data_IF_791257877532
#
_entry.id   IF_791257877532
#
_cell.length_a   1.000
_cell.length_b   1.000
_cell.length_c   1.000
_cell.angle_alpha   90.00
_cell.angle_beta   90.00
_cell.angle_gamma   90.00
#
_symmetry.space_group_name_H-M   'P 1'
#
loop_
_entity.id
_entity.type
_entity.pdbx_description
1 polymer ?
#
# COMPACT_ATOMS: atom_id res chain seq x y z
N UNK A 1 -6.06 -2.44 -29.12
CA UNK A 1 -6.98 -1.44 -28.80
C UNK A 1 -7.14 -0.77 -28.16
N UNK A 2 -7.25 0.70 -28.14
CA UNK A 2 -7.39 1.80 -26.93
C UNK A 2 -8.63 1.29 -26.10
N UNK A 3 -9.76 0.87 -26.46
CA UNK A 3 -10.92 0.86 -25.65
C UNK A 3 -10.64 0.28 -24.31
N UNK A 4 -9.99 -1.61 -24.83
CA UNK A 4 -9.83 -2.29 -23.72
C UNK A 4 -8.95 -1.43 -22.35
N UNK A 5 -7.33 -1.04 -22.55
CA UNK A 5 -6.80 -0.22 -22.01
C UNK A 5 -7.37 1.22 -21.03
N UNK A 6 -8.43 1.65 -21.84
CA UNK A 6 -8.69 2.61 -21.57
C UNK A 6 -10.07 2.13 -20.35
N UNK A 7 -10.74 0.83 -20.30
CA UNK A 7 -11.44 0.38 -19.66
C UNK A 7 -11.42 -0.77 -18.35
N UNK A 8 -9.69 -1.30 -18.58
CA UNK A 8 -8.98 -1.61 -17.32
C UNK A 8 -8.58 -0.44 -16.61
N UNK A 9 -8.28 0.69 -17.13
CA UNK A 9 -7.39 1.62 -16.02
C UNK A 9 -8.52 2.34 -15.66
N UNK A 10 -10.08 2.28 -16.03
CA UNK A 10 -11.11 2.87 -15.27
C UNK A 10 -11.48 1.80 -14.39
N UNK A 11 -11.35 0.55 -14.38
CA UNK A 11 -11.75 -0.62 -13.39
C UNK A 11 -10.52 -0.67 -12.67
N UNK A 12 -8.88 -0.67 -12.69
CA UNK A 12 -7.91 -0.52 -11.89
C UNK A 12 -7.20 0.09 -11.58
N UNK A 13 -6.78 0.91 -12.42
CA UNK A 13 -5.87 1.88 -11.92
C UNK A 13 -6.46 3.42 -11.81
N UNK A 14 -7.73 3.67 -12.26
CA UNK A 14 -8.04 4.45 -11.26
C UNK A 14 -9.67 4.73 -11.69
N UNK A 15 -10.25 3.94 -10.31
CA UNK A 15 -11.38 3.23 -10.39
C UNK A 15 -12.57 3.94 -9.68
N UNK A 16 -13.71 4.40 -11.03
CA UNK A 16 -14.53 5.38 -10.67
C UNK A 16 -16.28 4.81 -10.96
N UNK A 17 -17.45 5.22 -10.55
CA UNK A 17 -18.56 4.70 -10.67
C UNK A 17 -18.68 3.34 -10.36
N UNK A 18 -20.10 2.42 -11.17
CA UNK A 18 -20.41 1.17 -11.00
C UNK A 18 -18.83 0.41 -11.49
N UNK A 19 -18.32 0.72 -12.53
CA UNK A 19 -17.17 -0.40 -12.65
C UNK A 19 -16.04 -0.28 -11.54
N UNK A 20 -16.05 1.15 -11.23
CA UNK A 20 -14.80 0.66 -10.04
C UNK A 20 -15.41 -0.33 -8.95
N UNK A 21 -16.59 -0.11 -8.62
CA UNK A 21 -17.01 -0.95 -7.54
C UNK A 21 -16.64 -2.61 -8.15
N UNK A 22 -17.31 -2.35 -9.36
CA UNK A 22 -16.97 -4.05 -9.65
C UNK A 22 -15.23 -4.79 -9.73
N UNK A 23 -14.75 -3.42 -10.25
CA UNK A 23 -13.55 -3.40 -10.05
C UNK A 23 -12.50 -4.11 -8.31
N UNK A 24 -13.39 -3.41 -7.86
CA UNK A 24 -12.75 -3.09 -6.12
C UNK A 24 -13.15 -4.78 -5.52
N UNK A 25 -13.97 -5.11 -5.85
CA UNK A 25 -14.72 -6.75 -5.19
C UNK A 25 -13.86 -7.67 -6.05
N UNK A 26 -13.45 -7.53 -6.93
CA UNK A 26 -12.26 -8.50 -7.90
C UNK A 26 -10.62 -8.28 -7.38
N UNK A 27 -10.12 -6.97 -7.29
CA UNK A 27 -8.84 -6.59 -6.45
C UNK A 27 -9.10 -7.34 -5.20
N UNK A 28 -10.34 -6.91 -4.43
CA UNK A 28 -10.75 -7.48 -2.70
C UNK A 28 -9.78 -8.64 -3.13
N UNK A 29 -10.38 -10.17 -3.84
CA UNK A 29 -9.89 -11.62 -3.51
C UNK A 29 -7.96 -11.61 -3.89
N UNK A 30 -8.03 -10.71 -5.36
CA UNK A 30 -6.41 -11.17 -5.87
C UNK A 30 -5.71 -10.62 -4.46
N UNK A 31 -5.55 -9.33 -4.60
CA UNK A 31 -4.76 -8.28 -3.13
C UNK A 31 -4.92 -9.47 -2.16
N UNK A 32 -5.64 -9.98 -1.81
CA UNK A 32 -5.90 -10.83 -0.41
C UNK A 32 -4.89 -11.61 -0.26
N UNK A 33 -4.49 -12.77 -0.86
CA UNK A 33 -3.54 -13.60 -0.73
C UNK A 33 -2.28 -12.78 -0.67
N UNK A 34 -2.03 -11.88 -1.57
CA UNK A 34 -0.64 -11.54 -1.68
C UNK A 34 -0.80 -10.36 -0.56
N UNK A 35 -1.54 -9.62 0.06
CA UNK A 35 -1.79 -8.57 1.33
C UNK A 35 -0.99 -9.91 2.36
N UNK A 36 -1.73 -11.18 2.69
CA UNK A 36 -1.33 -11.97 3.57
C UNK A 36 0.37 -12.02 3.24
N UNK A 37 0.76 -12.37 2.25
CA UNK A 37 2.09 -12.64 1.91
C UNK A 37 2.90 -11.89 2.06
N UNK A 38 2.68 -10.66 1.84
CA UNK A 38 3.60 -9.87 2.32
C UNK A 38 3.36 -9.27 3.59
N UNK A 39 2.43 -9.28 4.67
CA UNK A 39 2.47 -9.29 5.40
C UNK A 39 3.46 -9.74 6.83
N UNK A 40 3.50 -11.72 6.01
CA UNK A 40 4.84 -12.50 6.72
C UNK A 40 5.30 -11.93 6.75
N UNK A 41 6.40 -11.57 5.45
CA UNK A 41 7.34 -10.64 5.49
C UNK A 41 7.92 -9.80 5.99
N UNK A 42 7.08 -9.25 7.03
CA UNK A 42 7.47 -8.14 7.36
C UNK A 42 7.17 -8.82 9.49
N UNK A 43 8.40 -8.07 9.98
CA UNK A 43 8.29 -8.07 11.67
C UNK A 43 7.32 -7.27 12.09
N UNK A 44 5.84 -7.45 12.44
CA UNK A 44 5.05 -6.71 13.19
C UNK A 44 5.16 -7.22 14.53
N UNK A 45 5.53 -5.56 15.56
CA UNK A 45 5.01 -5.48 16.96
C UNK A 45 3.67 -5.08 17.08
N UNK A 46 2.99 -5.52 17.98
CA UNK A 46 1.33 -5.56 18.05
C UNK A 46 0.92 -3.88 18.57
N UNK A 47 2.22 -3.47 18.50
CA UNK A 47 1.89 -1.57 18.80
C UNK A 47 2.13 -1.04 17.60
N UNK A 48 2.86 -1.51 16.95
CA UNK A 48 2.89 -0.86 15.45
C UNK A 48 1.92 0.01 14.70
N UNK A 49 2.72 1.19 14.47
CA UNK A 49 1.46 2.48 13.66
C UNK A 49 2.21 1.51 11.89
N UNK A 50 1.36 1.86 11.44
CA UNK A 50 1.08 0.69 10.07
C UNK A 50 0.91 2.08 8.96
N UNK A 51 1.25 2.38 7.99
CA UNK A 51 0.93 2.87 6.60
C UNK A 51 0.29 2.08 5.63
N UNK A 52 -0.40 2.30 5.10
CA UNK A 52 -0.54 1.75 3.14
C UNK A 52 -1.06 2.42 2.48
N UNK A 53 -0.08 2.53 1.49
CA UNK A 53 0.02 3.49 0.66
C UNK A 53 -0.64 2.78 -0.44
N UNK A 54 -2.19 3.19 -1.08
CA UNK A 54 -3.17 2.76 -2.53
C UNK A 54 -3.70 1.26 -1.70
N UNK A 55 -4.45 1.46 -0.66
CA UNK A 55 -5.10 0.92 0.01
C UNK A 55 -6.31 0.08 -0.49
N UNK A 56 -6.95 0.50 -1.93
CA UNK A 56 -7.72 -0.23 -2.66
C UNK A 56 -8.91 0.08 -1.79
N UNK A 57 -9.29 -1.29 -1.84
CA UNK A 57 -10.69 -1.50 -1.03
C UNK A 57 -10.72 -1.93 0.47
N UNK A 58 -9.49 -1.81 1.11
CA UNK A 58 -9.25 -1.75 2.20
C UNK A 58 -9.00 -3.20 2.86
N UNK A 59 -8.40 -4.29 2.17
CA UNK A 59 -8.23 -5.75 2.01
C UNK A 59 -7.57 -5.96 3.68
N UNK A 60 -5.92 -5.11 2.68
CA UNK A 60 -4.60 -5.56 3.50
C UNK A 60 -4.97 -5.07 4.92
N UNK A 61 -5.88 -3.90 5.38
CA UNK A 61 -6.10 -2.94 6.12
C UNK A 61 -7.11 -3.97 7.29
N UNK A 62 -7.62 -4.40 6.89
CA UNK A 62 -8.42 -5.33 8.03
C UNK A 62 -7.11 -6.67 8.35
N UNK A 63 -6.34 -7.25 7.55
CA UNK A 63 -5.23 -8.56 8.05
C UNK A 63 -4.35 -7.36 8.80
N UNK A 64 -3.79 -6.38 8.15
CA UNK A 64 -2.72 -5.31 9.31
C UNK A 64 -3.37 -5.32 10.61
N UNK A 65 -4.85 -4.79 10.63
CA UNK A 65 -5.35 -4.93 12.05
C UNK A 65 -5.31 -6.01 12.76
N UNK A 66 -5.15 -6.95 12.48
CA UNK A 66 -5.45 -8.53 13.13
C UNK A 66 -3.93 -8.48 13.67
N UNK A 67 -2.87 -8.00 12.96
CA UNK A 67 -1.30 -7.94 12.94
C UNK A 67 -1.46 -7.11 14.24
N UNK A 68 -1.25 -5.82 14.73
CA UNK A 68 -1.32 -4.80 15.14
C UNK A 68 -2.03 -4.24 16.06
N UNK A 69 -3.10 -5.46 17.20
CA UNK A 69 -3.76 -5.59 17.83
C UNK A 69 -3.80 -3.97 18.61
N UNK A 70 -2.71 -4.19 19.33
CA UNK A 70 -2.66 -2.80 20.09
C UNK A 70 -2.16 -1.44 19.52
N UNK A 71 -1.74 -1.44 18.20
CA UNK A 71 -1.26 -0.59 17.33
C UNK A 71 -2.89 0.31 16.35
N UNK A 72 -2.55 0.81 15.32
CA UNK A 72 -2.95 1.46 14.31
C UNK A 72 -2.87 1.49 13.09
N UNK A 73 -3.86 1.58 12.12
CA UNK A 73 -3.23 1.57 10.49
C UNK A 73 -3.96 2.60 10.13
N UNK A 74 -2.82 3.18 9.45
CA UNK A 74 -3.86 4.64 8.16
C UNK A 74 -3.59 4.14 6.92
N UNK A 75 -3.78 4.92 5.93
CA UNK A 75 -4.01 4.35 4.94
C UNK A 75 -4.56 6.32 3.86
N UNK A 76 -3.46 5.79 3.08
CA UNK A 76 -3.82 6.99 1.74
C UNK A 76 -4.08 6.46 0.43
N UNK A 77 -5.43 6.55 -0.44
CA UNK A 77 -5.78 6.09 -1.55
C UNK A 77 -6.19 7.56 -2.69
N UNK A 78 -6.05 7.62 -3.72
CA UNK A 78 -6.19 8.55 -4.48
C UNK A 78 -7.61 8.81 -5.11
N UNK A 79 -8.30 7.48 -4.86
CA UNK A 79 -9.34 7.15 -5.69
C UNK A 79 -10.54 7.15 -4.67
N UNK A 80 -11.51 8.13 -4.01
CA UNK A 80 -12.48 8.75 -3.53
C UNK A 80 -13.65 7.39 -3.37
N UNK A 81 -13.59 6.68 -4.49
CA UNK A 81 -14.12 5.22 -4.28
C UNK A 81 -13.74 4.60 -3.54
N UNK A 82 -12.48 4.07 -3.58
CA UNK A 82 -11.45 3.11 -2.59
C UNK A 82 -11.55 3.66 -1.64
N UNK A 83 -11.70 4.57 -0.95
CA UNK A 83 -11.48 5.24 0.22
C UNK A 83 -12.96 4.95 0.71
N UNK A 84 -14.17 5.21 0.00
CA UNK A 84 -15.83 4.84 0.37
C UNK A 84 -15.52 3.11 0.82
N UNK A 85 -15.11 2.33 -0.32
CA UNK A 85 -14.72 1.01 0.02
C UNK A 85 -14.31 0.48 1.13
N UNK A 86 -13.03 0.68 1.46
CA UNK A 86 -12.33 0.48 2.55
C UNK A 86 -12.70 1.30 3.52
N UNK A 87 -13.72 2.49 3.98
CA UNK A 87 -14.44 2.85 5.34
C UNK A 87 -15.23 2.18 5.88
N UNK A 88 -16.38 1.68 4.52
CA UNK A 88 -17.13 0.52 4.72
C UNK A 88 -16.74 -0.64 5.11
N UNK A 89 -15.64 -0.97 4.58
CA UNK A 89 -15.65 -2.43 4.67
C UNK A 89 -14.69 -2.61 6.59
N UNK A 90 -14.19 -1.36 6.79
CA UNK A 90 -13.36 -1.35 7.96
C UNK A 90 -14.13 -0.45 9.19
N UNK A 91 -15.65 -0.20 9.14
CA UNK A 91 -15.98 0.66 9.99
C UNK A 91 -16.09 0.72 11.11
N UNK A 92 -16.25 -0.47 11.77
CA UNK A 92 -15.77 -0.39 12.77
C UNK A 92 -14.89 -0.38 13.29
N UNK A 93 -13.53 -0.82 13.26
CA UNK A 93 -12.02 -0.06 13.35
C UNK A 93 -11.95 1.55 13.05
N UNK A 94 -12.63 1.76 11.95
CA UNK A 94 -12.69 3.80 12.02
C UNK A 94 -13.39 3.99 13.18
N UNK A 95 -14.61 3.42 13.59
CA UNK A 95 -15.37 4.37 14.76
C UNK A 95 -14.43 3.75 16.00
N UNK A 96 -13.57 2.72 16.07
CA UNK A 96 -12.61 3.04 17.14
C UNK A 96 -11.56 3.67 17.15
N UNK A 97 -11.23 4.41 16.27
CA UNK A 97 -9.97 5.34 15.99
C UNK A 97 -8.86 4.31 15.94
N UNK A 98 -9.23 3.08 15.46
CA UNK A 98 -8.07 2.18 14.58
C UNK A 98 -7.29 2.21 13.64
N UNK A 99 -8.45 2.77 12.49
CA UNK A 99 -8.04 2.98 11.11
C UNK A 99 -7.86 4.42 11.18
N UNK A 100 -7.59 5.35 10.60
CA UNK A 100 -7.34 6.03 9.69
C UNK A 100 -7.20 6.27 7.84
N UNK A 101 -8.31 6.99 7.18
CA UNK A 101 -8.11 5.88 5.91
C UNK A 101 -8.31 7.93 5.05
N UNK A 102 -7.71 8.07 4.45
CA UNK A 102 -7.49 9.51 3.68
C UNK A 102 -7.40 8.96 2.30
N UNK A 103 -8.16 10.18 1.77
CA UNK A 103 -8.22 10.68 0.05
C UNK A 103 -6.89 11.08 -0.18
N UNK A 104 -5.57 10.92 -1.21
CA UNK A 104 -4.87 12.15 -1.45
C UNK A 104 -4.21 11.32 -2.48
N UNK A 105 -2.59 11.99 -2.21
CA UNK A 105 -1.16 11.20 -3.00
C UNK A 105 0.12 11.16 -2.23
N UNK A 106 0.54 9.88 -2.65
CA UNK A 106 1.50 9.70 -1.87
C UNK A 106 2.86 10.68 -2.16
N UNK A 107 2.76 11.26 -2.52
CA UNK A 107 3.69 12.47 -3.14
C UNK A 107 3.62 13.17 -2.25
N UNK A 108 2.53 13.85 -1.76
CA UNK A 108 2.48 14.53 -0.29
C UNK A 108 1.37 13.81 0.17
N UNK A 109 1.95 12.72 1.61
CA UNK A 109 1.59 12.20 2.59
C UNK A 109 0.95 13.08 3.74
N UNK A 110 -0.16 13.23 4.18
CA UNK A 110 -0.62 14.33 5.24
C UNK A 110 -0.70 13.85 6.02
N UNK A 111 0.58 13.49 7.16
CA UNK A 111 1.19 12.31 7.83
C UNK A 111 2.19 13.52 8.79
N UNK A 112 2.20 13.52 9.31
CA UNK A 112 3.85 13.98 10.20
C UNK A 112 5.09 13.47 10.36
N UNK A 113 5.94 13.90 10.20
CA UNK A 113 7.12 12.76 10.18
C UNK A 113 7.23 11.73 11.22
N UNK A 114 7.97 10.97 10.74
CA UNK A 114 8.44 9.84 11.93
C UNK A 114 7.35 9.27 12.64
N UNK A 115 6.04 9.02 12.10
CA UNK A 115 4.76 8.51 12.43
C UNK A 115 4.66 7.32 12.74
N UNK A 116 4.86 6.58 11.41
CA UNK A 116 4.95 5.03 10.88
C UNK A 116 6.26 4.09 11.49
N UNK A 117 5.21 2.67 12.29
CA UNK A 117 6.87 2.01 12.11
C UNK A 117 7.04 1.33 10.84
N UNK A 118 5.70 1.18 10.30
CA UNK A 118 5.88 0.29 8.91
C UNK A 118 5.15 1.30 8.02
N UNK A 119 5.41 0.63 6.82
CA UNK A 119 4.58 1.40 5.26
C UNK A 119 4.89 0.13 4.55
N UNK A 120 3.58 -0.25 3.61
CA UNK A 120 3.34 -1.03 2.70
C UNK A 120 2.66 -0.24 1.19
N UNK A 121 2.87 -0.92 0.07
CA UNK A 121 2.47 -1.12 -1.08
C UNK A 121 2.34 -1.61 -1.79
N UNK A 122 1.55 -2.40 -2.01
CA UNK A 122 1.19 -3.48 -2.59
C UNK A 122 -0.01 -3.12 -4.33
N UNK A 123 1.30 -3.62 -5.31
CA UNK A 123 0.56 -3.17 -6.45
C UNK A 123 0.02 -1.95 -6.86
N UNK A 124 0.85 -0.85 -6.01
CA UNK A 124 0.42 0.61 -6.03
C UNK A 124 1.43 1.08 -6.64
N UNK A 125 2.52 1.54 -6.35
CA UNK A 125 3.64 2.16 -6.59
C UNK A 125 3.46 2.37 -8.66
N UNK A 126 3.23 1.47 -9.25
CA UNK A 126 3.34 1.74 -10.71
C UNK A 126 1.90 2.73 -11.03
N UNK A 127 1.22 3.33 -10.15
CA UNK A 127 0.28 4.05 -10.55
C UNK A 127 0.72 5.57 -9.80
N UNK A 128 1.71 5.41 -9.02
CA UNK A 128 2.09 7.36 -8.41
C UNK A 128 2.51 7.78 -9.92
N UNK A 129 2.37 9.33 -9.99
CA UNK A 129 3.07 10.17 -10.90
C UNK A 129 4.29 10.12 -10.77
N UNK A 130 5.14 10.55 -9.32
CA UNK A 130 6.25 10.29 -9.07
C UNK A 130 6.87 9.11 -8.26
N UNK A 131 7.11 8.30 -8.76
CA UNK A 131 7.23 7.40 -6.95
C UNK A 131 8.81 7.68 -6.24
N UNK A 132 9.91 8.46 -7.25
CA UNK A 132 11.03 8.61 -6.28
C UNK A 132 10.29 10.05 -5.19
N UNK A 133 9.01 10.60 -5.64
CA UNK A 133 8.79 12.00 -4.56
C UNK A 133 7.82 11.17 -3.37
N UNK A 134 6.82 9.91 -3.70
CA UNK A 134 6.20 9.00 -3.15
C UNK A 134 7.22 8.45 -2.18
N UNK A 135 8.28 7.61 -2.39
CA UNK A 135 9.37 7.06 -1.55
C UNK A 135 10.10 8.20 -0.28
N UNK A 136 10.38 9.17 -1.32
CA UNK A 136 10.69 10.57 -0.12
C UNK A 136 9.50 10.80 1.02
N UNK A 137 8.57 10.88 0.98
CA UNK A 137 7.25 11.57 1.62
C UNK A 137 6.95 9.48 2.51
N UNK A 138 7.33 8.57 2.10
CA UNK A 138 7.24 7.20 3.08
C UNK A 138 8.43 7.51 3.68
N UNK A 139 9.32 7.61 3.29
CA UNK A 139 10.61 7.48 4.59
C UNK A 139 10.57 8.82 5.32
N UNK A 140 10.12 10.21 5.14
CA UNK A 140 9.39 11.18 5.79
C UNK A 140 8.77 10.60 7.14
N UNK A 141 7.39 10.29 6.59
CA UNK A 141 7.06 9.91 7.59
C UNK A 141 7.04 8.57 8.45
N UNK A 142 7.78 7.33 8.01
CA UNK A 142 8.60 6.55 8.85
C UNK A 142 9.43 6.82 9.89
N UNK A 143 9.30 6.01 10.90
CA UNK A 143 10.24 6.37 12.09
C UNK A 143 11.87 5.62 11.73
N UNK A 144 12.79 5.89 12.31
CA UNK A 144 14.26 5.48 12.31
C UNK A 144 14.21 4.21 12.29
N UNK A 145 14.68 3.10 11.79
CA UNK A 145 14.41 2.00 11.88
C UNK A 145 12.68 1.40 11.90
N UNK A 146 12.60 2.13 10.60
CA UNK A 146 11.00 1.33 10.28
C UNK A 146 11.01 1.01 9.17
N UNK A 147 10.33 -0.09 8.55
CA UNK A 147 10.31 -0.42 7.11
C UNK A 147 9.29 -0.22 6.16
N UNK A 148 9.94 -0.34 5.33
CA UNK A 148 9.05 0.19 3.97
C UNK A 148 8.88 -1.21 3.25
N UNK A 149 7.56 -1.79 2.41
CA UNK A 149 7.49 -3.02 2.03
C UNK A 149 6.75 -2.63 0.12
N UNK A 150 7.37 -2.70 -0.58
CA UNK A 150 6.96 -2.51 -2.22
C UNK A 150 6.59 -3.96 -2.64
N UNK A 151 5.53 -4.34 -2.83
CA UNK A 151 4.95 -5.52 -3.49
C UNK A 151 4.03 -5.31 -4.45
N UNK A 152 4.56 -6.34 -5.77
CA UNK A 152 4.56 -6.54 -6.60
C UNK A 152 3.55 -7.75 -7.41
N UNK A 153 2.59 -8.17 -7.75
CA UNK A 153 2.27 -9.31 -8.28
C UNK A 153 2.60 -9.48 -9.79
N UNK A 154 2.49 -10.94 -10.21
CA UNK A 154 3.34 -11.13 -11.49
C UNK A 154 2.34 -10.42 -12.74
N UNK A 155 1.11 -9.82 -11.91
CA UNK A 155 0.16 -9.22 -12.91
C UNK A 155 -0.19 -7.85 -12.74
N UNK A 156 0.95 -7.24 -12.13
CA UNK A 156 1.19 -5.77 -11.43
C UNK A 156 2.04 -4.74 -13.01
N UNK A 157 2.64 -5.53 -13.87
CA UNK A 157 3.03 -4.94 -14.93
C UNK A 157 4.45 -4.50 -14.37
N UNK A 158 4.73 -4.34 -13.32
CA UNK A 158 6.01 -3.82 -12.44
C UNK A 158 7.28 -4.65 -13.01
N UNK A 159 8.44 -4.25 -13.62
CA UNK A 159 9.44 -4.68 -13.69
C UNK A 159 10.32 -5.16 -12.08
N UNK A 160 10.55 -6.25 -11.60
CA UNK A 160 11.81 -6.53 -10.62
C UNK A 160 12.74 -5.16 -10.55
N UNK A 161 13.30 -5.22 -11.13
CA UNK A 161 14.87 -4.95 -12.05
C UNK A 161 14.42 -3.55 -11.27
N UNK A 162 15.58 -2.48 -10.76
CA UNK A 162 15.56 -1.13 -10.44
C UNK A 162 14.94 -0.80 -8.69
N UNK A 163 13.87 -1.89 -8.52
CA UNK A 163 13.24 -1.39 -7.75
C UNK A 163 14.36 -1.44 -6.36
N UNK A 164 14.84 -1.72 -6.30
CA UNK A 164 16.01 -2.19 -4.71
C UNK A 164 16.68 -0.70 -5.08
N UNK A 165 17.39 -0.62 -5.95
CA UNK A 165 17.95 1.06 -6.42
C UNK A 165 17.17 2.08 -5.98
N UNK A 166 15.99 2.09 -6.46
CA UNK A 166 15.21 3.09 -6.40
C UNK A 166 14.77 3.21 -4.69
N UNK A 167 14.91 2.69 -4.19
CA UNK A 167 14.79 2.69 -2.51
C UNK A 167 16.12 3.17 -1.87
N UNK A 168 16.73 2.78 -2.53
CA UNK A 168 18.29 3.14 -1.56
C UNK A 168 18.71 4.63 -2.43
N UNK A 169 18.47 5.11 -3.89
CA UNK A 169 18.42 6.28 -4.07
C UNK A 169 17.30 7.19 -3.10
N UNK A 170 16.05 6.82 -2.38
CA UNK A 170 15.60 7.18 -1.73
C UNK A 170 16.09 7.87 -0.62
N UNK A 171 17.03 7.40 -0.26
CA UNK A 171 18.06 7.30 0.76
C UNK A 171 17.41 5.79 1.85
N UNK A 172 16.56 5.19 1.79
CA UNK A 172 16.66 3.50 2.40
C UNK A 172 18.17 2.65 2.82
N UNK A 173 17.94 2.13 3.49
CA UNK A 173 18.71 0.86 4.01
C UNK A 173 18.78 -0.46 3.75
N UNK A 174 19.43 -1.27 3.54
CA UNK A 174 19.22 -2.76 3.70
C UNK A 174 18.19 -3.24 2.43
N UNK A 175 18.18 -2.73 1.27
CA UNK A 175 17.07 -3.02 0.24
C UNK A 175 17.36 -3.93 -0.31
N UNK A 176 16.42 -4.87 -0.16
CA UNK A 176 16.57 -6.24 -0.43
C UNK A 176 15.00 -6.98 -0.92
N UNK A 177 15.30 -7.85 -2.45
CA UNK A 177 13.99 -8.61 -2.85
C UNK A 177 13.53 -10.19 -2.36
N UNK A 178 12.53 -9.73 -1.90
CA UNK A 178 11.91 -11.10 -1.45
C UNK A 178 11.39 -11.83 -2.44
N UNK A 179 11.47 -12.80 -2.82
CA UNK A 179 10.53 -13.64 -4.45
C UNK A 179 9.45 -14.04 -3.45
N UNK A 180 8.04 -14.59 -3.77
CA UNK A 180 7.47 -15.41 -3.62
C UNK A 180 6.37 -16.53 -4.87
N UNK A 181 5.89 -17.29 -4.90
CA UNK A 181 5.79 -18.12 -5.89
C UNK A 181 4.60 -17.03 -7.16
N UNK A 182 3.92 -16.15 -6.89
CA UNK A 182 3.33 -15.24 -6.77
C UNK A 182 3.33 -14.14 -7.57
N UNK A 183 4.32 -13.28 -6.38
CA UNK A 183 4.74 -11.65 -6.04
C UNK A 183 6.47 -11.70 -5.69
N UNK A 184 7.13 -10.69 -6.13
CA UNK A 184 7.96 -10.07 -5.77
C UNK A 184 7.75 -9.01 -4.33
N UNK A 185 8.84 -8.76 -3.28
CA UNK A 185 8.52 -8.03 -2.36
C UNK A 185 9.95 -6.67 -1.91
N UNK A 186 9.93 -5.72 -2.68
CA UNK A 186 11.33 -5.09 -1.86
C UNK A 186 10.97 -4.72 -1.05
N UNK A 187 11.53 -4.82 -0.32
CA UNK A 187 11.64 -4.58 1.65
C UNK A 187 13.08 -3.76 2.06
N UNK A 188 13.19 -2.62 2.49
CA UNK A 188 14.46 -1.62 2.75
C UNK A 188 13.52 -0.96 4.70
N UNK A 189 14.88 -0.20 4.58
CA UNK A 189 14.74 0.20 6.56
C UNK A 189 15.36 1.34 6.44
N UNK A 190 14.57 2.65 6.66
CA UNK A 190 15.01 3.81 7.42
C UNK A 190 15.99 4.18 8.00
N UNK A 191 17.06 4.40 8.22
CA UNK A 191 18.46 4.68 9.00
C UNK A 191 18.11 5.18 10.12
#
# INVERSE_FOLDING_TARGET
MPWAHNLLMRMFGRPRGVLGRLGGVIMARVNRDAAAQVIEMLDFRPDDKVLEVGFGPGVAIQLLLHRVPAGSVAGIDYSQEMVRQAAARNAAALRNRKVDLRYGSVERLPFADETFDKALAINSMQAWSDSRAGLREIRRVLKRGGDVALAFTVNSGQPKEGVAELLTAAGFEEARIADRSKLFCAIATKP
#
